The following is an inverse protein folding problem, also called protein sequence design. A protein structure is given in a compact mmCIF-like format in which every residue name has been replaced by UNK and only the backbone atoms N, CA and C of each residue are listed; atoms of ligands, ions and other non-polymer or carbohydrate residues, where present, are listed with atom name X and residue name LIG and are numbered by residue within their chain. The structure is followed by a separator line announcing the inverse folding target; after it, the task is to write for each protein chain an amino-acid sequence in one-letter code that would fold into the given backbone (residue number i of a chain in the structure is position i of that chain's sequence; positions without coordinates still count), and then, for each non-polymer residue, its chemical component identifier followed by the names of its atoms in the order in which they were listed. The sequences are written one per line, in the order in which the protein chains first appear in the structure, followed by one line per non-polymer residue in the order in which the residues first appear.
data_IF_521464453235
#
_entry.id   IF_521464453235
#
_cell.length_a   1.000
_cell.length_b   1.000
_cell.length_c   1.000
_cell.angle_alpha   90.00
_cell.angle_beta   90.00
_cell.angle_gamma   90.00
#
_symmetry.space_group_name_H-M   'P 1'
#
loop_
_entity.id
_entity.type
_entity.pdbx_description
1 polymer ?
#
# COMPACT_ATOMS: atom_id res chain seq x y z
N UNK A 1 57.38 27.69 -49.22
CA UNK A 1 56.88 25.67 -48.81
C UNK A 1 56.26 26.40 -47.29
N UNK A 2 54.54 26.30 -47.67
CA UNK A 2 53.86 26.51 -46.63
C UNK A 2 53.37 25.58 -45.74
N UNK A 3 53.01 25.69 -44.18
CA UNK A 3 52.76 24.57 -43.93
C UNK A 3 51.07 24.47 -43.50
N UNK A 4 50.93 23.28 -43.36
CA UNK A 4 49.79 22.55 -43.41
C UNK A 4 48.74 22.45 -42.18
N UNK A 5 47.41 22.96 -42.74
CA UNK A 5 46.93 23.31 -41.35
C UNK A 5 46.04 22.20 -40.61
N UNK A 6 46.10 22.11 -39.26
CA UNK A 6 45.64 21.06 -38.06
C UNK A 6 44.24 20.44 -38.24
N UNK A 7 44.51 19.64 -37.79
CA UNK A 7 43.24 18.55 -38.27
C UNK A 7 42.47 19.48 -36.76
N UNK A 8 41.37 19.54 -36.83
CA UNK A 8 40.06 19.52 -35.75
C UNK A 8 39.85 17.98 -35.99
N UNK A 9 39.97 17.40 -34.44
CA UNK A 9 39.54 16.59 -33.92
C UNK A 9 37.69 16.93 -33.83
N UNK A 10 37.46 16.06 -34.39
CA UNK A 10 35.88 15.72 -34.84
C UNK A 10 35.14 15.41 -33.26
N UNK A 11 33.89 16.16 -33.27
CA UNK A 11 33.21 16.47 -31.53
C UNK A 11 33.26 15.15 -31.25
N UNK A 12 32.64 15.00 -29.84
CA UNK A 12 32.58 14.29 -28.73
C UNK A 12 31.47 13.00 -29.26
N UNK A 13 31.20 12.10 -29.37
CA UNK A 13 30.66 11.30 -29.36
C UNK A 13 29.86 11.26 -28.14
N UNK A 14 28.41 11.16 -28.33
CA UNK A 14 27.56 11.60 -27.38
C UNK A 14 26.47 9.78 -27.47
N UNK A 15 27.25 9.42 -26.33
CA UNK A 15 26.72 8.18 -26.08
C UNK A 15 25.38 8.39 -26.04
N UNK A 16 24.44 7.97 -26.74
CA UNK A 16 23.41 7.85 -26.36
C UNK A 16 23.08 6.43 -25.18
N UNK A 17 22.10 7.41 -23.61
CA UNK A 17 22.43 6.14 -22.57
C UNK A 17 21.40 5.34 -23.14
N UNK A 18 21.80 4.08 -22.87
CA UNK A 18 21.04 2.54 -23.09
C UNK A 18 19.51 3.03 -22.45
N UNK A 19 18.59 2.10 -23.24
CA UNK A 19 17.55 2.31 -22.82
C UNK A 19 17.22 1.26 -21.60
N UNK A 20 16.94 1.84 -20.45
CA UNK A 20 16.95 1.10 -18.84
C UNK A 20 15.92 0.57 -19.27
N UNK A 21 16.19 -0.98 -18.99
CA UNK A 21 14.46 -1.62 -19.36
C UNK A 21 13.73 -1.34 -17.59
N UNK A 22 12.81 -1.63 -17.94
CA UNK A 22 11.40 -0.58 -17.14
C UNK A 22 10.57 -2.31 -16.55
N UNK A 23 11.94 -3.47 -17.58
CA UNK A 23 11.18 -4.31 -17.11
C UNK A 23 11.26 -4.91 -15.63
N UNK A 24 10.64 -5.22 -15.13
CA UNK A 24 10.80 -6.45 -13.57
C UNK A 24 10.74 -4.73 -12.24
N UNK A 25 11.13 -4.02 -12.94
CA UNK A 25 11.37 -2.71 -11.59
C UNK A 25 10.41 -2.34 -10.77
N UNK A 26 8.97 -2.85 -10.89
CA UNK A 26 7.59 -3.18 -10.07
C UNK A 26 7.32 -4.08 -9.12
N UNK A 27 8.40 -5.62 -9.79
CA UNK A 27 8.22 -6.93 -8.90
C UNK A 27 8.55 -6.92 -7.43
N UNK A 28 7.34 -7.08 -6.84
CA UNK A 28 7.70 -7.01 -5.45
C UNK A 28 7.54 -8.13 -4.88
N UNK A 29 8.21 -9.17 -3.80
CA UNK A 29 7.38 -10.30 -3.12
C UNK A 29 6.84 -9.80 -2.11
N UNK A 30 5.92 -10.78 -1.27
CA UNK A 30 5.25 -10.51 -0.33
C UNK A 30 6.06 -9.72 0.95
N UNK A 31 7.71 -10.30 1.01
CA UNK A 31 8.27 -9.85 1.59
C UNK A 31 8.76 -8.30 1.79
N UNK A 32 8.70 -7.80 0.57
CA UNK A 32 9.22 -6.95 0.26
C UNK A 32 8.57 -5.46 0.66
N UNK A 33 6.44 -6.69 0.41
CA UNK A 33 5.97 -5.51 0.73
C UNK A 33 5.62 -5.32 2.40
N UNK A 34 5.47 -6.25 2.97
CA UNK A 34 6.28 -6.23 4.18
C UNK A 34 6.62 -5.31 4.70
N UNK A 35 7.96 -5.35 4.43
CA UNK A 35 9.28 -4.57 4.96
C UNK A 35 9.11 -3.28 4.91
N UNK A 36 8.17 -2.69 3.23
CA UNK A 36 7.83 -1.69 2.77
C UNK A 36 6.65 -1.09 3.96
N UNK A 37 6.03 -1.71 3.96
CA UNK A 37 5.01 -1.21 5.21
C UNK A 37 5.26 -0.94 6.74
N UNK A 38 6.28 -1.84 7.61
CA UNK A 38 6.72 -1.25 8.44
C UNK A 38 7.53 -0.35 7.94
N UNK A 39 8.47 0.13 7.34
CA UNK A 39 8.81 1.33 6.83
C UNK A 39 7.79 2.64 6.31
N UNK A 40 7.09 2.22 6.15
CA UNK A 40 5.92 3.49 6.13
C UNK A 40 5.34 3.51 7.21
N UNK A 41 4.97 2.56 8.41
CA UNK A 41 4.55 2.69 9.92
C UNK A 41 5.86 3.62 10.59
N UNK A 42 7.18 2.97 10.55
CA UNK A 42 8.20 4.02 11.21
C UNK A 42 8.15 5.73 10.98
N UNK A 43 8.20 5.79 9.38
CA UNK A 43 8.23 6.74 8.57
C UNK A 43 6.83 7.88 9.28
N UNK A 44 5.53 7.35 9.53
CA UNK A 44 4.58 7.81 9.91
C UNK A 44 4.96 8.47 11.19
N UNK A 45 5.44 7.31 12.01
CA UNK A 45 5.42 7.51 13.47
C UNK A 45 6.45 8.20 13.73
N UNK A 46 7.29 8.51 13.36
CA UNK A 46 8.31 9.97 13.23
C UNK A 46 7.74 10.98 12.58
N UNK A 47 6.95 11.33 11.52
CA UNK A 47 6.47 12.36 11.32
C UNK A 47 5.42 12.66 12.12
N UNK A 48 4.49 11.80 12.85
CA UNK A 48 3.77 11.86 13.89
C UNK A 48 4.23 12.88 14.91
N UNK A 49 5.50 12.18 15.74
CA UNK A 49 6.07 12.84 17.02
C UNK A 49 7.22 14.24 16.46
N UNK A 50 7.10 14.19 15.12
CA UNK A 50 7.63 15.66 15.17
C UNK A 50 6.50 16.71 15.00
N UNK A 51 5.56 16.74 14.50
CA UNK A 51 4.36 17.18 14.37
C UNK A 51 3.79 17.50 16.27
N UNK A 52 3.60 16.65 16.93
CA UNK A 52 2.90 16.21 18.26
C UNK A 52 3.92 17.71 18.80
N UNK A 53 5.43 17.25 18.21
CA UNK A 53 6.37 17.95 19.41
C UNK A 53 6.39 19.47 19.09
N UNK A 54 5.85 19.73 17.95
CA UNK A 54 5.70 21.19 16.95
C UNK A 54 4.48 21.52 17.56
N UNK A 55 3.04 21.03 18.01
CA UNK A 55 1.88 21.33 18.17
C UNK A 55 2.30 21.61 19.99
N UNK A 56 3.08 21.07 20.82
CA UNK A 56 3.52 21.36 21.94
C UNK A 56 3.60 22.41 22.36
N UNK A 57 4.96 22.72 21.48
CA UNK A 57 5.80 24.00 21.46
C UNK A 57 4.50 24.78 21.19
N UNK A 58 3.61 25.18 20.54
CA UNK A 58 2.66 26.09 20.67
C UNK A 58 1.73 26.17 21.68
N UNK A 59 1.34 25.03 22.21
CA UNK A 59 0.26 25.25 23.17
C UNK A 59 1.01 25.87 24.40
N UNK A 60 2.29 25.50 24.19
CA UNK A 60 3.45 25.82 25.70
C UNK A 60 3.25 26.94 25.47
N UNK A 61 3.77 28.11 24.06
CA UNK A 61 3.80 29.14 23.70
C UNK A 61 2.45 29.81 24.18
N UNK A 62 1.45 29.24 23.89
CA UNK A 62 -0.42 30.17 23.86
C UNK A 62 -0.35 30.42 25.89
N UNK A 63 0.14 29.56 26.44
CA UNK A 63 -0.06 29.29 28.06
C UNK A 63 0.56 30.44 28.38
N UNK A 64 1.89 30.83 28.36
CA UNK A 64 2.80 31.35 28.21
C UNK A 64 2.41 32.84 27.83
N UNK A 65 1.68 33.53 26.39
CA UNK A 65 1.28 34.70 26.19
C UNK A 65 0.23 34.70 27.23
N UNK A 66 -0.72 33.55 27.12
CA UNK A 66 -2.02 34.20 27.81
C UNK A 66 -1.90 34.26 29.79
N UNK A 67 -0.68 33.99 30.39
CA UNK A 67 -0.44 34.01 31.26
C UNK A 67 -0.06 35.22 31.77
N UNK A 68 1.09 35.95 30.50
CA UNK A 68 1.60 37.24 30.56
C UNK A 68 0.54 38.11 30.26
N UNK A 69 -0.28 38.25 29.86
CA UNK A 69 -1.74 39.39 29.31
C UNK A 69 -2.66 38.91 30.30
N UNK A 70 -2.38 38.53 31.78
CA UNK A 70 -3.22 38.76 32.72
C UNK A 70 -3.94 39.51 33.12
N UNK A 71 -3.21 40.51 33.06
CA UNK A 71 -3.28 41.82 33.51
C UNK A 71 -4.19 42.81 32.56
N UNK A 72 -4.09 42.18 31.43
CA UNK A 72 -4.94 43.13 29.99
C UNK A 72 -6.25 42.88 30.11
N UNK A 73 -6.89 43.89 29.52
CA UNK A 73 -8.72 43.54 29.47
C UNK A 73 -8.75 41.97 28.54
N UNK A 74 -9.88 41.43 29.13
CA UNK A 74 -10.51 40.07 28.94
C UNK A 74 -10.66 40.12 27.46
N UNK A 75 -10.95 41.47 26.94
CA UNK A 75 -11.61 41.63 25.34
C UNK A 75 -10.70 41.61 24.16
N UNK A 76 -9.58 42.27 24.68
CA UNK A 76 -8.43 41.90 23.93
C UNK A 76 -7.29 40.59 24.05
N UNK A 77 -7.47 39.96 25.16
CA UNK A 77 -6.27 38.98 25.20
C UNK A 77 -6.49 37.93 23.97
N UNK A 78 -7.85 37.20 23.49
CA UNK A 78 -7.83 36.33 22.46
C UNK A 78 -6.95 36.69 21.13
N UNK A 79 -6.88 38.24 20.50
CA UNK A 79 -6.75 38.27 19.77
C UNK A 79 -5.44 38.95 19.56
N UNK A 80 -4.56 38.75 20.63
CA UNK A 80 -3.25 39.02 20.94
C UNK A 80 -2.86 37.71 21.01
N UNK A 81 -3.31 37.01 21.70
CA UNK A 81 -2.90 35.77 21.72
C UNK A 81 -2.44 34.34 20.79
N UNK A 82 -3.97 34.99 19.13
CA UNK A 82 -3.67 34.58 18.64
C UNK A 82 -2.75 34.55 17.61
N UNK A 83 -2.89 36.34 17.57
CA UNK A 83 -1.44 36.40 16.84
C UNK A 83 -0.16 36.51 17.03
N UNK A 84 0.24 36.04 18.46
CA UNK A 84 1.42 35.62 18.54
C UNK A 84 1.56 34.11 18.15
N UNK A 85 0.67 33.36 18.64
CA UNK A 85 0.47 32.18 18.50
C UNK A 85 0.94 31.49 16.85
N UNK A 86 -0.15 32.60 16.15
CA UNK A 86 -0.14 32.49 14.36
C UNK A 86 1.27 33.27 13.75
N UNK A 87 2.12 33.47 14.80
CA UNK A 87 3.60 34.35 14.34
C UNK A 87 4.54 32.95 14.85
N UNK A 88 4.54 32.45 15.68
CA UNK A 88 4.95 31.41 16.02
C UNK A 88 4.67 29.98 15.38
N UNK A 89 3.67 30.01 14.93
CA UNK A 89 3.15 28.57 13.77
C UNK A 89 4.22 29.06 12.60
N UNK A 90 4.07 30.33 12.18
CA UNK A 90 4.72 30.66 10.60
C UNK A 90 6.30 30.45 11.08
N UNK A 91 6.74 30.50 12.45
CA UNK A 91 8.08 30.54 12.46
C UNK A 91 8.57 29.01 12.58
N UNK A 92 7.69 28.01 13.22
CA UNK A 92 8.19 26.48 13.18
C UNK A 92 7.54 26.46 11.72
N UNK A 93 6.83 26.56 11.22
CA UNK A 93 6.42 25.89 10.11
C UNK A 93 7.30 26.15 8.97
N UNK A 94 8.34 27.33 8.47
CA UNK A 94 9.30 27.56 7.86
C UNK A 94 10.58 26.64 8.58
N UNK A 95 11.07 26.81 9.81
CA UNK A 95 12.05 25.88 10.24
C UNK A 95 11.96 24.36 10.36
N UNK A 96 10.67 23.69 10.40
CA UNK A 96 10.52 22.02 10.04
C UNK A 96 10.45 22.03 8.89
N UNK A 97 10.00 22.68 8.01
CA UNK A 97 9.55 22.45 6.48
C UNK A 97 10.54 21.32 5.84
N UNK A 98 11.72 21.27 6.00
CA UNK A 98 12.48 19.73 4.87
C UNK A 98 12.10 18.73 5.71
N UNK A 99 12.21 18.82 7.26
CA UNK A 99 11.91 17.41 7.99
C UNK A 99 10.68 16.85 7.62
N UNK A 100 9.48 17.92 7.60
CA UNK A 100 8.20 17.76 7.43
C UNK A 100 7.79 17.09 5.99
N UNK A 101 8.41 17.63 4.91
CA UNK A 101 8.20 17.83 3.98
C UNK A 101 9.41 16.06 3.06
N UNK A 102 10.36 16.15 3.84
CA UNK A 102 10.88 14.73 3.63
C UNK A 102 10.42 13.57 3.85
N UNK A 103 9.88 13.48 5.28
CA UNK A 103 8.78 12.37 5.59
C UNK A 103 7.50 11.95 4.69
N UNK A 104 7.01 13.06 4.79
CA UNK A 104 5.69 13.33 3.27
C UNK A 104 6.42 12.63 1.86
N UNK A 105 7.33 12.82 1.59
CA UNK A 105 7.36 12.00 0.18
C UNK A 105 8.38 10.81 0.34
N UNK A 106 9.02 10.93 1.13
CA UNK A 106 9.67 9.39 2.15
C UNK A 106 7.72 7.97 1.84
N UNK A 107 7.06 8.75 2.46
CA UNK A 107 5.72 7.98 2.40
C UNK A 107 4.90 8.14 1.39
N UNK A 108 4.92 8.97 0.82
CA UNK A 108 4.27 9.42 -0.80
C UNK A 108 5.21 7.98 -1.92
N UNK A 109 6.54 8.01 -1.69
CA UNK A 109 7.19 7.50 -2.49
C UNK A 109 6.97 5.87 -2.47
N UNK A 110 7.20 5.38 -1.10
CA UNK A 110 7.03 4.07 -0.39
C UNK A 110 5.66 3.18 -0.68
N UNK A 111 4.49 4.33 -0.62
CA UNK A 111 3.06 4.15 -0.64
C UNK A 111 3.11 3.60 -2.74
N UNK A 112 3.24 4.94 -3.45
CA UNK A 112 3.71 4.26 -5.12
C UNK A 112 4.63 3.59 -5.22
N UNK A 113 5.32 2.90 -4.44
CA UNK A 113 6.27 1.70 -4.93
C UNK A 113 5.07 0.49 -4.87
N UNK A 114 3.95 0.67 -3.72
CA UNK A 114 3.17 -0.55 -3.50
C UNK A 114 2.57 -0.54 -4.49
N UNK A 115 1.90 0.22 -4.41
CA UNK A 115 0.77 0.85 -5.81
C UNK A 115 0.80 0.17 -7.14
N UNK A 116 1.98 0.45 -7.70
CA UNK A 116 2.80 -0.33 -8.86
C UNK A 116 2.87 -2.51 -8.61
N UNK A 117 2.95 -2.10 -7.39
CA UNK A 117 3.10 -3.85 -7.24
C UNK A 117 1.64 -4.77 -7.23
N UNK A 118 1.06 -3.62 -6.53
CA UNK A 118 -0.63 -4.25 -6.52
C UNK A 118 -1.17 -4.95 -7.76
N UNK A 119 -0.79 -4.51 -8.71
CA UNK A 119 -1.39 -4.81 -10.02
C UNK A 119 -1.02 -6.02 -10.45
N UNK A 120 -0.08 -6.73 -9.54
CA UNK A 120 0.54 -8.33 -9.32
C UNK A 120 -0.21 -9.13 -8.32
N UNK A 121 -1.11 -8.93 -7.55
CA UNK A 121 -2.02 -9.07 -6.25
C UNK A 121 -3.23 -8.98 -6.17
N UNK A 122 -3.90 -8.73 -7.35
CA UNK A 122 -5.64 -7.77 -7.86
C UNK A 122 -6.25 -9.34 -7.38
N UNK A 123 -5.85 -10.19 -7.39
CA UNK A 123 -6.85 -11.73 -7.28
C UNK A 123 -5.82 -12.94 -6.52
N UNK A 124 -6.81 -13.98 -5.73
CA UNK A 124 -5.48 -14.95 -5.19
C UNK A 124 -4.99 -15.72 -6.63
N UNK A 125 -5.94 -15.85 -8.11
CA UNK A 125 -5.53 -16.69 -9.09
C UNK A 125 -4.62 -15.86 -9.77
N UNK A 126 -4.31 -14.73 -9.50
CA UNK A 126 -3.30 -14.00 -10.04
C UNK A 126 -1.38 -14.05 -8.93
N UNK A 127 -2.26 -14.39 -7.74
CA UNK A 127 -1.30 -14.85 -7.02
C UNK A 127 -0.52 -16.27 -7.22
N UNK A 128 -1.28 -17.05 -7.69
CA UNK A 128 -1.28 -18.63 -7.49
C UNK A 128 -0.08 -18.79 -8.89
N UNK A 129 -0.57 -18.10 -9.94
CA UNK A 129 0.00 -17.91 -11.21
C UNK A 129 1.22 -17.45 -11.19
N UNK A 130 1.41 -16.37 -10.06
CA UNK A 130 2.38 -15.80 -10.22
C UNK A 130 3.66 -16.79 -9.69
N UNK A 131 3.30 -17.43 -8.58
CA UNK A 131 4.30 -18.20 -7.87
C UNK A 131 4.68 -19.34 -8.83
N UNK A 132 3.62 -19.60 -9.01
CA UNK A 132 3.72 -20.98 -10.23
C UNK A 132 4.59 -20.88 -11.80
N UNK A 133 4.92 -19.20 -11.51
CA UNK A 133 5.46 -19.17 -13.04
C UNK A 133 7.10 -19.80 -13.45
N UNK A 134 6.60 -20.51 -14.92
CA UNK A 134 7.80 -21.28 -14.90
C UNK A 134 8.34 -22.97 -14.46
N UNK A 135 7.00 -23.10 -13.66
CA UNK A 135 7.02 -24.72 -12.83
C UNK A 135 7.12 -25.77 -14.01
N UNK A 136 7.93 -26.48 -13.85
CA UNK A 136 7.98 -27.59 -15.05
C UNK A 136 6.99 -29.12 -14.20
N UNK A 137 6.97 -29.20 -13.22
CA UNK A 137 5.91 -29.55 -12.86
C UNK A 137 4.69 -29.13 -12.88
N UNK A 138 3.98 -27.46 -13.09
CA UNK A 138 2.81 -26.99 -13.86
C UNK A 138 2.61 -27.40 -15.29
N UNK A 139 3.65 -27.10 -15.83
CA UNK A 139 3.76 -27.54 -17.25
C UNK A 139 3.30 -28.82 -17.67
N UNK A 140 3.96 -29.94 -16.96
CA UNK A 140 3.45 -31.35 -17.09
C UNK A 140 2.04 -31.62 -16.46
N UNK A 141 1.48 -31.17 -15.51
CA UNK A 141 0.39 -31.56 -15.17
C UNK A 141 -0.43 -30.86 -15.89
N UNK A 142 -0.08 -29.79 -16.45
CA UNK A 142 -0.88 -29.14 -17.91
C UNK A 142 -1.26 -29.90 -19.27
N UNK A 143 -0.43 -30.88 -18.83
CA UNK A 143 -0.38 -31.44 -20.25
C UNK A 143 -1.14 -32.62 -19.67
N UNK A 144 -1.40 -33.03 -18.91
CA UNK A 144 -1.73 -34.78 -17.99
C UNK A 144 -3.24 -34.42 -17.99
N UNK A 145 -3.46 -33.02 -17.34
CA UNK A 145 -5.02 -32.68 -18.07
C UNK A 145 -5.75 -32.25 -18.50
N UNK A 146 -5.01 -32.02 -20.09
CA UNK A 146 -5.45 -31.52 -21.09
C UNK A 146 -6.61 -32.40 -21.55
N UNK A 147 -7.08 -33.86 -21.51
CA UNK A 147 -7.99 -34.50 -21.56
C UNK A 147 -9.01 -34.90 -20.75
N UNK A 148 -8.56 -34.42 -19.82
CA UNK A 148 -9.57 -34.75 -18.23
C UNK A 148 -11.36 -34.45 -18.68
N UNK A 149 -11.98 -35.01 -18.10
CA UNK A 149 -13.45 -34.78 -18.09
C UNK A 149 -13.55 -33.67 -17.00
N UNK A 150 -15.08 -33.36 -16.91
CA UNK A 150 -15.54 -32.47 -16.07
C UNK A 150 -15.43 -32.64 -14.14
N UNK A 151 -15.74 -34.32 -14.26
CA UNK A 151 -15.84 -35.08 -12.86
C UNK A 151 -14.44 -35.01 -12.76
N UNK A 152 -12.75 -35.39 -13.58
CA UNK A 152 -12.05 -35.62 -13.18
C UNK A 152 -11.42 -34.45 -12.86
N UNK A 153 -11.46 -33.22 -12.99
CA UNK A 153 -11.09 -31.55 -12.99
C UNK A 153 -11.72 -31.29 -11.79
N UNK A 154 -13.29 -31.59 -11.03
CA UNK A 154 -13.28 -31.69 -10.15
C UNK A 154 -12.80 -32.25 -8.92
N UNK A 155 -12.73 -33.45 -9.22
CA UNK A 155 -11.91 -34.48 -8.14
C UNK A 155 -10.93 -34.07 -7.57
N UNK A 156 -10.37 -33.68 -8.91
CA UNK A 156 -8.59 -32.93 -8.90
C UNK A 156 -8.68 -31.75 -7.92
N UNK A 157 -9.46 -31.04 -8.37
CA UNK A 157 -9.62 -29.46 -7.63
C UNK A 157 -9.74 -29.69 -6.42
N UNK A 158 -10.74 -30.58 -5.90
CA UNK A 158 -10.82 -30.79 -4.42
C UNK A 158 -9.46 -31.40 -3.76
N UNK A 159 -8.63 -32.67 -4.60
CA UNK A 159 -7.49 -32.94 -3.93
C UNK A 159 -6.33 -32.10 -3.78
N UNK A 160 -6.46 -30.93 -4.96
CA UNK A 160 -5.17 -29.49 -4.82
C UNK A 160 -5.61 -28.92 -3.55
N UNK A 161 -7.03 -28.84 -3.32
CA UNK A 161 -7.79 -27.81 -2.00
C UNK A 161 -6.99 -28.43 -1.01
N UNK A 162 -7.39 -29.80 -0.62
CA UNK A 162 -7.29 -30.74 0.49
C UNK A 162 -5.68 -30.75 0.80
N UNK A 163 -4.77 -31.20 -0.44
CA UNK A 163 -3.10 -31.44 -0.02
C UNK A 163 -2.36 -30.24 -0.15
N UNK A 164 -2.89 -28.94 -0.64
CA UNK A 164 -2.58 -27.57 -1.08
C UNK A 164 -1.23 -27.30 -1.99
N UNK A 165 -1.76 -28.21 -3.15
CA UNK A 165 -0.85 -28.35 -4.16
C UNK A 165 -1.02 -27.19 -4.94
N UNK A 166 -0.30 -26.41 -4.68
CA UNK A 166 -0.29 -25.13 -6.04
C UNK A 166 0.13 -24.91 -7.22
N UNK A 167 0.73 -25.70 -7.90
CA UNK A 167 1.34 -26.27 -9.26
C UNK A 167 -0.01 -26.73 -9.85
N UNK A 168 -0.76 -28.06 -8.97
CA UNK A 168 -1.74 -28.77 -9.70
C UNK A 168 -2.99 -27.63 -9.57
N UNK A 169 -3.29 -26.90 -8.86
CA UNK A 169 -4.41 -25.62 -8.67
C UNK A 169 -4.21 -24.30 -9.51
N UNK A 170 -3.15 -24.25 -10.12
CA UNK A 170 -2.60 -23.56 -11.05
C UNK A 170 -2.94 -23.92 -12.37
N UNK A 171 -2.71 -25.05 -12.50
CA UNK A 171 -2.97 -25.89 -14.04
C UNK A 171 -4.41 -26.10 -14.08
N UNK A 172 -4.99 -26.42 -13.03
CA UNK A 172 -6.65 -26.98 -12.93
C UNK A 172 -7.10 -25.34 -13.50
N UNK A 173 -6.80 -24.10 -12.47
CA UNK A 173 -7.16 -23.03 -13.20
C UNK A 173 -7.16 -22.41 -14.40
N UNK A 174 -5.94 -22.83 -14.76
CA UNK A 174 -5.65 -22.53 -16.32
C UNK A 174 -6.58 -23.42 -17.43
N UNK A 175 -7.08 -24.61 -17.11
CA UNK A 175 -7.68 -25.29 -17.90
C UNK A 175 -8.90 -25.00 -17.89
N UNK A 176 -9.86 -24.79 -16.71
CA UNK A 176 -10.71 -23.94 -16.15
C UNK A 176 -11.33 -23.28 -17.13
N UNK A 177 -10.14 -21.81 -16.97
CA UNK A 177 -10.17 -20.66 -17.75
C UNK A 177 -10.48 -20.67 -19.14
N UNK A 178 -10.01 -22.07 -19.82
CA UNK A 178 -10.65 -22.33 -21.49
C UNK A 178 -12.02 -23.04 -21.64
N UNK A 179 -12.72 -23.15 -20.57
CA UNK A 179 -13.79 -24.26 -21.04
C UNK A 179 -14.62 -23.10 -20.56
N UNK A 180 -16.20 -23.26 -21.89
CA UNK A 180 -16.98 -22.41 -21.47
C UNK A 180 -17.56 -22.26 -20.31
N UNK A 181 -18.34 -20.96 -19.76
CA UNK A 181 -18.69 -21.10 -18.28
C UNK A 181 -19.50 -22.30 -18.11
N UNK A 182 -20.28 -22.90 -18.77
CA UNK A 182 -21.80 -24.09 -18.61
C UNK A 182 -20.73 -25.07 -18.28
N UNK A 183 -19.35 -25.43 -18.73
CA UNK A 183 -19.03 -27.02 -18.55
C UNK A 183 -17.65 -26.43 -17.13
N UNK A 184 -18.02 -25.49 -16.89
CA UNK A 184 -16.82 -25.10 -15.55
C UNK A 184 -17.13 -26.24 -14.49
N UNK A 185 -16.72 -26.90 -13.91
CA UNK A 185 -16.70 -28.07 -13.10
C UNK A 185 -16.80 -27.13 -11.61
N UNK A 186 -15.80 -26.69 -11.39
CA UNK A 186 -15.81 -25.65 -10.32
C UNK A 186 -15.31 -24.01 -10.45
N UNK A 187 -14.89 -23.47 -9.20
CA UNK A 187 -15.18 -21.86 -9.67
C UNK A 187 -13.59 -21.51 -9.06
N UNK A 188 -12.74 -21.56 -10.26
CA UNK A 188 -10.85 -21.19 -10.22
C UNK A 188 -10.50 -19.88 -9.15
N UNK A 189 -11.58 -19.56 -8.87
CA UNK A 189 -11.65 -18.36 -7.91
C UNK A 189 -11.50 -18.44 -6.23
N UNK A 190 -12.17 -19.74 -6.48
CA UNK A 190 -12.46 -20.34 -4.64
C UNK A 190 -11.37 -21.49 -4.42
N UNK A 191 -10.71 -22.32 -5.78
CA UNK A 191 -9.88 -23.01 -5.58
C UNK A 191 -8.68 -22.36 -5.07
N UNK A 192 -8.18 -20.83 -6.20
CA UNK A 192 -7.04 -20.14 -5.67
C UNK A 192 -7.32 -19.37 -3.85
N UNK A 193 -8.29 -18.85 -3.52
CA UNK A 193 -8.75 -18.60 -2.43
C UNK A 193 -8.41 -19.72 -1.26
N UNK A 194 -8.45 -20.77 -1.60
CA UNK A 194 -7.85 -21.98 -0.56
C UNK A 194 -6.61 -21.99 -0.46
N UNK A 195 -5.80 -21.55 -1.39
CA UNK A 195 -4.65 -21.54 -1.69
C UNK A 195 -3.69 -20.14 -0.96
N UNK A 196 -4.54 -19.07 -1.29
CA UNK A 196 -3.78 -17.38 -1.40
C UNK A 196 -4.73 -16.49 -0.48
N UNK A 197 -5.67 -17.04 -0.71
CA UNK A 197 -6.91 -16.04 -0.18
C UNK A 197 -6.05 -15.45 1.75
N UNK A 198 -6.03 -15.80 2.40
CA UNK A 198 -5.44 -15.22 3.41
C UNK A 198 -4.33 -14.08 3.49
N UNK A 199 -3.08 -14.73 2.13
CA UNK A 199 -1.87 -13.89 1.82
C UNK A 199 -2.35 -13.03 1.03
N UNK A 200 -3.63 -12.97 0.39
CA UNK A 200 -4.62 -12.02 -0.72
C UNK A 200 -5.42 -10.94 0.60
N UNK A 201 -5.54 -11.36 1.57
CA UNK A 201 -6.40 -10.02 2.26
C UNK A 201 -5.23 -9.57 3.09
N UNK A 202 -4.16 -10.52 3.38
CA UNK A 202 -3.26 -9.46 4.21
C UNK A 202 -2.63 -8.66 3.54
N UNK A 203 -1.96 -9.12 2.05
CA UNK A 203 -1.47 -7.83 1.19
C UNK A 203 -2.21 -6.71 0.82
N UNK A 204 -3.65 -7.16 0.40
CA UNK A 204 -4.26 -6.00 -0.10
C UNK A 204 -4.63 -5.04 1.18
N UNK A 205 -4.90 -5.51 2.59
CA UNK A 205 -5.16 -4.55 3.80
C UNK A 205 -4.02 -3.82 3.80
N UNK A 206 -3.00 -4.35 3.71
CA UNK A 206 -1.68 -3.68 3.85
C UNK A 206 -1.55 -2.33 3.00
N UNK A 207 -1.68 -3.07 1.38
CA UNK A 207 -1.37 -1.96 0.83
C UNK A 207 -2.73 -0.68 1.06
N UNK A 208 -4.07 -0.51 1.19
CA UNK A 208 -4.68 0.14 1.85
C UNK A 208 -4.40 0.77 2.90
N UNK A 209 -3.65 0.31 4.13
CA UNK A 209 -3.23 0.91 5.10
C UNK A 209 -1.99 1.60 4.41
N UNK A 210 -1.09 1.44 3.87
CA UNK A 210 -0.04 2.74 3.61
C UNK A 210 -0.92 3.50 2.54
N UNK A 211 -1.87 4.01 1.99
CA UNK A 211 -2.07 4.51 1.22
C UNK A 211 -2.91 5.37 2.41
N UNK A 212 -3.48 4.89 3.27
CA UNK A 212 -4.74 5.74 4.34
C UNK A 212 -3.04 6.45 4.99
N UNK A 213 -2.36 5.69 5.24
CA UNK A 213 -1.04 6.36 6.40
C UNK A 213 -0.24 7.67 5.57
N UNK A 214 -0.64 7.84 4.16
CA UNK A 214 -0.24 8.61 3.29
C UNK A 214 -0.93 10.36 3.66
N UNK A 215 -2.23 9.66 3.71
CA UNK A 215 -3.35 10.64 3.69
C UNK A 215 -3.27 11.41 4.73
N UNK A 216 -3.47 11.28 6.35
CA UNK A 216 -3.06 11.27 7.42
C UNK A 216 -1.80 11.66 7.51
N UNK A 217 -0.68 11.61 6.95
CA UNK A 217 0.25 12.39 6.95
C UNK A 217 0.28 13.74 6.53
N UNK A 218 -0.23 13.57 4.95
CA UNK A 218 -0.51 15.04 4.09
C UNK A 218 -1.45 15.96 5.19
N UNK A 219 -3.10 15.37 5.69
CA UNK A 219 -3.91 15.98 6.50
C UNK A 219 -2.85 16.57 7.58
N UNK A 220 -2.34 16.06 8.76
CA UNK A 220 -1.72 16.49 9.32
C UNK A 220 -0.58 17.71 9.32
N UNK A 221 0.02 17.20 8.26
CA UNK A 221 1.15 18.37 7.59
C UNK A 221 0.36 19.68 7.31
N UNK A 222 -0.68 19.87 6.41
CA UNK A 222 -1.70 20.92 5.85
C UNK A 222 -2.06 21.05 7.21
N UNK A 223 -2.70 20.18 8.11
CA UNK A 223 -3.21 20.91 9.23
C UNK A 223 -2.06 21.74 9.89
N UNK A 224 -1.41 21.42 10.18
CA UNK A 224 -0.50 22.41 11.10
C UNK A 224 0.43 23.15 10.68
N UNK A 225 0.12 23.92 8.98
CA UNK A 225 0.38 24.51 8.34
C UNK A 225 -0.34 25.44 8.34
N UNK A 226 -1.48 25.00 8.32
CA UNK A 226 -2.39 26.22 7.75
C UNK A 226 -3.86 26.45 8.99
N UNK A 227 -3.17 25.79 10.22
CA UNK A 227 -4.68 25.46 11.20
C UNK A 227 -5.64 25.53 10.89
N UNK A 228 -6.14 24.66 9.94
CA UNK A 228 -7.04 24.17 9.79
C UNK A 228 -7.61 22.86 9.25
N UNK A 229 -8.37 22.14 9.31
CA UNK A 229 -9.18 20.65 8.86
C UNK A 229 -9.54 20.37 7.99
N UNK A 230 -8.90 19.71 7.01
CA UNK A 230 -9.76 19.50 5.95
C UNK A 230 -10.89 18.56 5.91
N UNK A 231 -12.04 18.34 5.56
CA UNK A 231 -13.19 17.61 5.78
C UNK A 231 -13.09 16.85 4.98
N UNK A 232 -13.33 17.09 3.63
CA UNK A 232 -13.13 16.12 2.44
C UNK A 232 -11.96 15.10 2.89
N UNK A 233 -10.78 15.09 3.31
CA UNK A 233 -9.82 14.39 3.53
C UNK A 233 -9.98 13.23 4.54
N UNK A 234 -10.37 14.17 5.83
CA UNK A 234 -11.23 13.25 6.66
C UNK A 234 -12.35 12.44 6.38
N UNK A 235 -12.92 12.11 5.38
CA UNK A 235 -14.34 11.54 4.72
C UNK A 235 -13.33 10.38 4.43
N UNK A 236 -12.58 11.11 3.26
CA UNK A 236 -11.28 9.71 2.37
C UNK A 236 -10.57 8.92 3.36
N UNK A 237 -9.90 9.75 4.48
CA UNK A 237 -9.61 8.80 5.38
C UNK A 237 -10.25 7.60 5.96
N UNK A 238 -11.56 8.18 6.88
CA UNK A 238 -12.45 7.53 7.16
C UNK A 238 -12.79 6.37 6.37
N UNK A 239 -13.00 6.47 4.88
CA UNK A 239 -13.51 5.30 3.84
C UNK A 239 -12.54 3.99 3.62
N UNK A 240 -10.98 4.88 3.77
CA UNK A 240 -10.06 3.68 3.42
C UNK A 240 -10.32 2.90 4.86
N UNK A 241 -10.65 3.34 5.92
CA UNK A 241 -10.75 2.76 7.37
C UNK A 241 -11.52 1.72 7.58
N UNK A 242 -12.89 1.99 6.56
CA UNK A 242 -13.55 1.43 6.38
C UNK A 242 -13.51 -0.16 5.85
N UNK A 243 -12.67 0.38 4.58
CA UNK A 243 -12.68 -0.75 3.53
C UNK A 243 -11.77 -1.52 4.37
N UNK A 244 -10.39 -1.20 4.67
CA UNK A 244 -9.62 -2.13 5.52
C UNK A 244 -10.17 -2.98 6.63
N UNK A 245 -11.16 -2.07 7.58
CA UNK A 245 -11.72 -3.62 8.14
C UNK A 245 -12.66 -4.01 7.37
N UNK A 246 -13.74 -4.03 6.32
CA UNK A 246 -14.00 -4.98 5.51
C UNK A 246 -13.28 -5.99 5.16
N UNK A 247 -11.81 -5.85 4.63
CA UNK A 247 -11.07 -6.88 4.17
C UNK A 247 -10.89 -7.70 5.45
N UNK A 248 -10.08 -7.27 6.69
CA UNK A 248 -10.28 -8.03 7.34
C UNK A 248 -11.55 -9.00 8.38
N UNK A 249 -12.51 -8.48 7.94
CA UNK A 249 -13.79 -8.77 8.90
C UNK A 249 -14.31 -10.16 7.98
N UNK A 250 -13.79 -10.44 6.71
CA UNK A 250 -13.97 -11.56 6.21
C UNK A 250 -13.31 -12.79 6.51
N UNK A 251 -11.98 -12.63 7.55
CA UNK A 251 -10.78 -13.57 7.77
C UNK A 251 -11.55 -14.83 9.07
N UNK A 252 -12.28 -14.68 10.00
CA UNK A 252 -12.56 -14.86 11.14
C UNK A 252 -14.12 -15.36 11.54
N UNK A 253 -15.09 -15.46 10.37
CA UNK A 253 -16.42 -15.22 10.85
C UNK A 253 -17.19 -16.95 10.29
N UNK A 254 -16.09 -17.99 10.03
CA UNK A 254 -16.66 -19.37 9.45
C UNK A 254 -16.69 -20.15 10.26
N UNK A 255 -15.79 -20.01 11.73
CA UNK A 255 -15.44 -20.93 12.65
C UNK A 255 -16.49 -20.75 13.72
N UNK A 256 -17.37 -19.94 13.95
CA UNK A 256 -18.82 -20.26 15.37
C UNK A 256 -19.97 -19.84 14.84
N UNK A 257 -20.20 -20.70 13.84
CA UNK A 257 -21.67 -21.28 13.78
C UNK A 257 -22.05 -22.25 13.97
N UNK A 258 -21.73 -23.37 14.83
CA UNK A 258 -22.25 -24.53 15.41
C UNK A 258 -21.81 -25.13 16.23
N UNK A 259 -22.16 -24.52 17.30
CA UNK A 259 -22.73 -25.08 18.74
C UNK A 259 -23.95 -23.88 19.62
N UNK A 260 -24.70 -25.12 20.00
CA UNK A 260 -25.85 -24.54 20.68
C UNK A 260 -26.81 -24.57 19.77
N UNK A 261 -28.35 -25.58 19.90
CA UNK A 261 -29.29 -25.57 20.11
C UNK A 261 -29.60 -27.67 20.42
N UNK A 262 -28.66 -27.71 21.39
CA UNK A 262 -29.19 -29.14 21.98
C UNK A 262 -30.26 -28.57 23.10
N UNK A 263 -31.44 -28.65 23.33
CA UNK A 263 -32.75 -28.93 24.05
C UNK A 263 -33.41 -29.78 22.88
N UNK A 264 -33.47 -31.04 23.72
CA UNK A 264 -34.79 -32.09 24.03
C UNK A 264 -34.89 -32.54 25.14
#
# INVERSE_FOLDING_TARGET
MKPRAGRKRLQGEKTMPAPQAKLGADWQSPTDIRTTITRIQSTRAAQSNLLRNLAHKLDTHRDQVSTSLRTLDAKDRPSIVTKSVNGLRGQLVRESKDQRVAHTRELVGLADRLKKAASHYRSPVQMLMRETLGSERRSRVMQQISGSGRVELASLAEYAAATADKDLAAALCSRVGELPRADRPFSATELADVMFGDLHRELSQAMIEAERRVLEALSDDTEFETGKSNSQRTLQIALLKKREQEIGAYGFDEADADDETAVE
#
